data_IF_067196930662
#
_entry.id   IF_067196930662
#
_cell.length_a   1.000
_cell.length_b   1.000
_cell.length_c   1.000
_cell.angle_alpha   90.00
_cell.angle_beta   90.00
_cell.angle_gamma   90.00
#
_symmetry.space_group_name_H-M   'P 1'
#
loop_
_entity.id
_entity.type
_entity.pdbx_description
1 polymer ?
#
# COMPACT_ATOMS: atom_id res chain seq x y z
N UNK A 1 -75.58 -7.74 23.96
CA UNK A 1 -74.35 -6.73 24.03
C UNK A 1 -73.11 -7.46 23.34
N UNK A 2 -72.44 -7.56 22.33
CA UNK A 2 -71.39 -7.47 21.67
C UNK A 2 -70.11 -6.91 21.62
N UNK A 3 -69.20 -7.79 22.58
CA UNK A 3 -68.00 -7.02 22.74
C UNK A 3 -67.39 -7.34 21.22
N UNK A 4 -66.47 -6.05 20.62
CA UNK A 4 -65.74 -5.97 19.28
C UNK A 4 -64.34 -6.21 20.10
N UNK A 5 -63.46 -7.14 19.90
CA UNK A 5 -62.16 -6.79 20.32
C UNK A 5 -61.39 -6.38 19.14
N UNK A 6 -60.54 -5.17 19.52
CA UNK A 6 -60.11 -4.87 18.83
C UNK A 6 -58.60 -5.52 18.39
N UNK A 7 -58.34 -6.17 17.23
CA UNK A 7 -56.91 -6.63 17.12
C UNK A 7 -55.95 -5.32 16.66
N UNK A 8 -55.09 -5.06 17.41
CA UNK A 8 -54.02 -4.38 16.95
C UNK A 8 -52.57 -5.08 16.73
N UNK A 9 -52.53 -5.14 15.07
CA UNK A 9 -51.40 -5.68 14.12
C UNK A 9 -50.54 -4.54 14.65
N UNK A 10 -49.35 -4.52 15.51
CA UNK A 10 -48.05 -4.42 15.53
C UNK A 10 -47.56 -4.84 14.28
N UNK A 11 -47.08 -4.15 13.14
CA UNK A 11 -46.78 -3.77 11.93
C UNK A 11 -44.85 -3.47 12.72
N UNK A 12 -44.12 -4.64 12.43
CA UNK A 12 -42.36 -4.31 13.07
C UNK A 12 -42.32 -4.11 11.44
N UNK A 13 -41.89 -2.40 11.24
CA UNK A 13 -41.04 -1.99 10.37
C UNK A 13 -39.56 -2.70 10.35
N UNK A 14 -39.10 -3.96 9.74
CA UNK A 14 -37.81 -4.11 10.36
C UNK A 14 -37.10 -3.16 9.32
N UNK A 15 -36.20 -2.10 9.59
CA UNK A 15 -35.31 -1.08 9.13
C UNK A 15 -34.03 -2.00 8.82
N UNK A 16 -33.77 -2.28 7.91
CA UNK A 16 -32.54 -2.91 7.19
C UNK A 16 -31.64 -1.74 6.80
N UNK A 17 -31.11 -1.50 7.90
CA UNK A 17 -30.33 -0.69 7.67
C UNK A 17 -29.18 -1.22 6.71
N UNK A 18 -29.00 -0.93 5.48
CA UNK A 18 -27.90 -0.82 4.56
C UNK A 18 -26.70 -0.57 4.94
N UNK A 19 -26.23 -1.08 5.70
CA UNK A 19 -24.25 -0.72 5.45
C UNK A 19 -23.77 -0.23 4.49
N UNK A 20 -23.72 0.60 3.73
CA UNK A 20 -23.00 0.97 2.51
C UNK A 20 -21.55 0.67 2.85
N UNK A 21 -20.92 -0.50 3.08
CA UNK A 21 -19.70 -0.76 3.89
C UNK A 21 -18.70 -0.46 2.32
N UNK A 22 -17.95 0.42 2.38
CA UNK A 22 -16.95 1.39 1.71
C UNK A 22 -16.14 -0.37 0.90
N UNK A 23 -16.41 -0.19 -0.32
CA UNK A 23 -15.30 -1.79 -0.62
C UNK A 23 -13.90 -1.25 -0.91
N UNK A 24 -13.14 -1.84 -0.42
CA UNK A 24 -11.99 -1.60 0.02
C UNK A 24 -11.35 -1.55 -1.34
N UNK A 25 -10.64 -1.08 -2.25
CA UNK A 25 -10.01 -1.18 -3.95
C UNK A 25 -9.26 -2.68 -3.15
N UNK A 26 -9.28 -3.44 -4.40
CA UNK A 26 -8.10 -4.25 -4.62
C UNK A 26 -7.24 -4.19 -5.83
N UNK A 27 -6.12 -3.97 -5.04
CA UNK A 27 -4.90 -3.71 -5.54
C UNK A 27 -3.86 -5.11 -6.18
N UNK A 28 -4.93 -6.26 -6.44
CA UNK A 28 -3.81 -7.75 -6.57
C UNK A 28 -4.09 -7.02 -8.49
N UNK A 29 -3.23 -8.12 -9.16
CA UNK A 29 -3.16 -8.02 -10.25
C UNK A 29 -1.48 -7.77 -11.12
N UNK A 30 -1.07 -7.81 -11.88
CA UNK A 30 0.16 -7.82 -12.59
C UNK A 30 0.49 -5.86 -13.01
N UNK A 31 1.05 -5.34 -13.01
CA UNK A 31 1.43 -4.41 -13.14
C UNK A 31 2.66 -3.99 -13.65
N UNK A 32 2.57 -3.04 -15.01
CA UNK A 32 3.69 -2.41 -15.90
C UNK A 32 3.83 -1.24 -15.52
N UNK A 33 5.26 -0.17 -15.24
CA UNK A 33 5.12 0.62 -14.91
C UNK A 33 4.79 2.00 -16.25
N UNK A 34 4.10 2.96 -16.11
CA UNK A 34 4.21 3.55 -16.67
C UNK A 34 5.49 4.73 -16.48
N UNK A 35 6.65 4.67 -17.64
CA UNK A 35 8.16 5.13 -17.12
C UNK A 35 7.42 6.97 -17.38
N UNK A 36 6.76 7.05 -18.43
CA UNK A 36 6.51 8.69 -19.20
C UNK A 36 6.37 9.34 -17.93
N UNK A 37 5.15 8.49 -16.96
CA UNK A 37 4.44 9.44 -16.15
C UNK A 37 4.74 9.21 -14.87
N UNK A 38 5.98 8.59 -14.60
CA UNK A 38 6.67 8.55 -12.95
C UNK A 38 7.75 8.74 -13.22
N UNK A 39 8.46 9.56 -11.35
CA UNK A 39 9.48 10.14 -11.71
C UNK A 39 9.95 9.71 -10.36
N UNK A 40 11.61 10.47 -10.38
CA UNK A 40 12.47 10.04 -9.11
C UNK A 40 12.94 8.54 -9.49
N UNK A 41 12.90 8.09 -10.65
CA UNK A 41 13.71 6.97 -10.72
C UNK A 41 14.93 7.23 -11.66
N UNK A 42 16.33 6.52 -11.50
CA UNK A 42 17.31 6.52 -12.59
C UNK A 42 16.74 6.16 -14.06
N UNK A 43 17.33 7.26 -14.89
CA UNK A 43 17.05 7.09 -16.57
C UNK A 43 17.13 5.40 -16.54
N UNK A 44 16.47 4.85 -17.95
CA UNK A 44 16.38 3.61 -18.11
C UNK A 44 16.15 2.17 -17.07
N UNK A 45 15.47 2.96 -15.75
CA UNK A 45 15.17 1.90 -14.74
C UNK A 45 13.60 1.69 -15.57
N UNK A 46 13.05 0.39 -15.20
CA UNK A 46 11.38 -0.33 -15.13
C UNK A 46 11.34 -1.18 -14.05
N UNK A 47 9.51 -1.04 -13.82
CA UNK A 47 9.21 -2.02 -12.89
C UNK A 47 8.33 -2.92 -13.34
N UNK A 48 7.96 -3.77 -13.19
CA UNK A 48 7.03 -4.47 -12.96
C UNK A 48 6.87 -5.07 -11.59
N UNK A 49 5.57 -5.28 -11.39
CA UNK A 49 4.87 -5.72 -9.74
C UNK A 49 4.07 -6.92 -9.86
N UNK A 50 3.94 -8.01 -9.38
CA UNK A 50 2.77 -8.97 -8.85
C UNK A 50 2.44 -8.64 -7.70
N UNK A 51 1.05 -8.14 -7.55
CA UNK A 51 0.11 -7.98 -6.61
C UNK A 51 -0.53 -8.82 -5.77
N UNK A 52 -0.78 -9.60 -4.48
CA UNK A 52 -1.82 -10.43 -4.60
C UNK A 52 -2.08 -9.78 -3.32
N UNK A 53 -3.57 -9.55 -2.95
CA UNK A 53 -3.75 -8.94 -1.68
C UNK A 53 -4.83 -10.09 -0.98
N UNK A 54 -4.73 -10.54 0.37
CA UNK A 54 -6.01 -11.25 0.91
C UNK A 54 -6.48 -10.88 2.15
N UNK A 55 -7.72 -10.12 1.92
CA UNK A 55 -8.29 -9.11 2.72
C UNK A 55 -7.39 -7.99 3.02
N UNK A 56 -6.80 -8.15 4.09
CA UNK A 56 -6.11 -6.55 4.76
C UNK A 56 -4.02 -7.34 4.51
N UNK A 57 -4.18 -8.44 3.95
CA UNK A 57 -2.74 -8.70 3.75
C UNK A 57 -2.06 -8.62 2.31
N UNK A 58 -1.81 -7.99 1.51
CA UNK A 58 -0.93 -7.49 0.35
C UNK A 58 0.36 -8.14 0.23
N UNK A 59 0.73 -9.21 -0.32
CA UNK A 59 2.00 -9.72 -1.14
C UNK A 59 2.41 -9.24 -1.91
N UNK A 60 3.79 -8.65 -2.45
CA UNK A 60 3.98 -8.13 -3.76
C UNK A 60 5.34 -8.07 -3.99
N UNK A 61 5.62 -8.59 -5.06
CA UNK A 61 6.72 -9.33 -6.15
C UNK A 61 7.18 -8.30 -7.11
N UNK A 62 8.25 -7.09 -6.84
CA UNK A 62 8.69 -5.95 -7.69
C UNK A 62 9.96 -6.59 -8.54
N UNK A 63 9.60 -7.15 -9.70
CA UNK A 63 10.95 -6.67 -10.58
C UNK A 63 11.30 -5.52 -11.36
N UNK A 64 12.62 -5.07 -10.99
CA UNK A 64 13.49 -4.19 -11.33
C UNK A 64 14.08 -4.38 -12.81
N UNK A 65 13.86 -4.05 -13.85
CA UNK A 65 14.89 -3.77 -14.90
C UNK A 65 15.34 -2.62 -15.14
N UNK A 66 17.05 -2.97 -15.18
CA UNK A 66 18.11 -1.76 -15.09
C UNK A 66 19.00 -1.81 -16.38
N UNK A 67 19.80 -1.14 -16.26
CA UNK A 67 20.71 -1.58 -17.76
C UNK A 67 22.24 -2.62 -17.32
N UNK A 68 22.26 -2.34 -16.04
CA UNK A 68 23.01 -3.60 -14.77
C UNK A 68 22.67 -4.93 -14.72
N UNK A 69 21.45 -4.90 -15.55
CA UNK A 69 20.44 -6.26 -14.91
C UNK A 69 19.42 -6.22 -14.42
N UNK A 70 18.63 -7.35 -13.98
CA UNK A 70 17.54 -7.81 -13.37
C UNK A 70 17.48 -7.92 -12.40
N UNK A 71 16.65 -7.63 -11.22
CA UNK A 71 16.37 -8.08 -9.76
C UNK A 71 15.29 -8.07 -9.28
N UNK A 72 15.03 -8.76 -8.34
CA UNK A 72 13.32 -8.96 -7.70
C UNK A 72 13.42 -9.01 -6.17
N UNK A 73 12.28 -7.97 -6.15
CA UNK A 73 12.53 -7.73 -4.56
C UNK A 73 10.97 -8.13 -4.12
N UNK A 74 10.95 -9.03 -2.85
CA UNK A 74 9.55 -9.88 -2.61
C UNK A 74 9.60 -8.75 -1.11
N UNK A 75 8.14 -8.61 -1.01
CA UNK A 75 7.89 -7.86 0.23
C UNK A 75 6.28 -8.10 0.55
N UNK A 76 5.79 -7.80 1.62
CA UNK A 76 4.76 -8.07 2.30
C UNK A 76 4.06 -6.70 3.26
N UNK A 77 2.82 -6.15 3.05
CA UNK A 77 2.23 -5.32 4.27
C UNK A 77 1.02 -5.94 4.62
N UNK A 78 0.40 -5.70 6.18
CA UNK A 78 -0.38 -6.58 6.77
C UNK A 78 -1.19 -4.85 6.78
N UNK A 79 -2.29 -4.37 6.29
CA UNK A 79 -2.99 -3.48 6.34
C UNK A 79 -4.04 -3.44 7.77
N UNK A 80 -3.11 -3.11 8.97
CA UNK A 80 -4.12 -3.14 9.99
C UNK A 80 -3.34 -2.00 11.16
N UNK A 81 -2.87 -1.14 10.86
CA UNK A 81 -2.36 -0.02 11.47
C UNK A 81 -1.29 -0.25 12.94
N UNK A 82 -0.56 -1.60 12.58
CA UNK A 82 0.11 -2.61 13.61
C UNK A 82 1.63 -2.27 13.07
N UNK A 83 2.43 -1.44 13.87
CA UNK A 83 3.48 -1.38 13.60
C UNK A 83 4.44 -2.77 13.41
N UNK A 84 5.21 -3.52 13.04
CA UNK A 84 5.77 -4.71 12.34
C UNK A 84 7.70 -3.99 12.02
N UNK A 85 8.51 -5.17 12.51
CA UNK A 85 10.09 -5.12 11.99
C UNK A 85 9.82 -6.05 11.04
N UNK A 86 10.63 -5.01 9.92
CA UNK A 86 11.05 -5.81 8.64
C UNK A 86 12.28 -5.81 8.46
N UNK A 87 13.03 -6.44 7.64
CA UNK A 87 14.56 -6.40 6.63
C UNK A 87 14.42 -5.60 6.03
N UNK A 88 15.11 -4.74 6.11
CA UNK A 88 15.37 -3.62 4.72
C UNK A 88 16.02 -4.28 2.91
N UNK A 89 15.27 -3.95 1.82
CA UNK A 89 16.01 -4.91 0.72
C UNK A 89 15.87 -3.56 -0.18
N UNK A 90 16.64 -4.12 -0.95
CA UNK A 90 17.63 -3.41 -2.23
C UNK A 90 17.49 -4.63 -3.56
N UNK A 91 17.67 -4.05 -4.54
CA UNK A 91 18.23 -4.67 -5.87
C UNK A 91 19.08 -6.07 -6.07
N UNK A 92 20.09 -5.49 -4.87
CA UNK A 92 20.80 -7.04 -4.11
C UNK A 92 20.90 -7.86 -3.16
N UNK A 93 19.24 -7.63 -2.48
CA UNK A 93 19.47 -8.04 -1.30
C UNK A 93 18.88 -7.71 -0.07
N UNK A 94 18.50 -8.13 1.08
CA UNK A 94 18.83 -7.52 2.26
C UNK A 94 20.19 -6.29 2.52
N UNK A 95 19.97 -5.14 3.08
CA UNK A 95 20.51 -4.43 3.27
C UNK A 95 21.30 -4.43 4.86
N UNK A 96 22.69 -5.15 4.45
CA UNK A 96 23.51 -5.60 5.87
C UNK A 96 23.39 -4.43 6.99
N UNK A 97 23.58 -4.68 8.21
CA UNK A 97 22.98 -3.81 9.42
C UNK A 97 22.02 -2.73 9.74
N UNK A 98 21.08 -3.00 8.04
CA UNK A 98 19.71 -2.22 8.77
C UNK A 98 18.69 -3.27 9.51
N UNK A 99 17.96 -2.38 10.10
CA UNK A 99 16.55 -2.94 10.86
C UNK A 99 15.64 -2.12 10.40
N UNK A 100 14.26 -2.06 10.09
CA UNK A 100 13.16 -1.46 9.15
C UNK A 100 11.97 -1.95 10.45
N UNK A 101 11.10 -0.51 10.75
CA UNK A 101 9.75 -1.14 11.02
C UNK A 101 8.77 -0.24 10.29
N UNK A 102 7.60 -0.92 10.27
CA UNK A 102 6.81 -0.92 8.69
C UNK A 102 5.35 -0.60 9.63
N UNK A 103 4.62 0.16 9.64
CA UNK A 103 2.98 0.35 9.94
C UNK A 103 2.30 0.64 8.39
N UNK A 104 1.06 -0.13 8.07
CA UNK A 104 0.32 -0.10 7.11
C UNK A 104 -0.94 0.38 7.55
N UNK A 105 -1.44 1.20 6.87
CA UNK A 105 -3.13 1.70 7.06
C UNK A 105 -4.14 2.00 6.15
N UNK A 106 -5.37 1.76 6.17
CA UNK A 106 -6.50 2.13 5.32
C UNK A 106 -6.63 3.47 5.55
N UNK A 107 -6.12 4.19 3.91
CA UNK A 107 -6.76 5.46 4.16
C UNK A 107 -8.34 5.84 4.72
N UNK A 108 -8.45 6.99 5.54
CA UNK A 108 -9.53 7.30 6.40
C UNK A 108 -10.61 7.34 5.27
N UNK A 109 -10.87 7.42 4.12
CA UNK A 109 -11.59 7.50 2.74
C UNK A 109 -11.93 6.09 2.34
N UNK A 110 -11.21 5.08 3.11
CA UNK A 110 -10.98 3.76 2.33
C UNK A 110 -10.91 3.27 0.86
N UNK A 111 -9.83 4.63 0.06
CA UNK A 111 -10.09 4.45 -1.37
C UNK A 111 -8.26 4.32 -1.40
N UNK A 112 -7.49 3.74 -0.23
CA UNK A 112 -6.09 3.58 -0.62
C UNK A 112 -5.61 3.11 0.58
N UNK A 113 -4.05 2.99 0.59
CA UNK A 113 -3.45 2.79 2.07
C UNK A 113 -2.23 3.65 1.90
N UNK A 114 -1.78 3.76 2.72
CA UNK A 114 -0.87 4.28 3.24
C UNK A 114 0.63 3.00 3.70
N UNK A 115 1.69 3.21 3.82
CA UNK A 115 2.94 2.17 4.45
C UNK A 115 4.02 3.38 4.69
N UNK A 116 3.83 3.20 6.10
CA UNK A 116 5.02 3.81 6.75
C UNK A 116 6.19 3.64 7.08
N UNK A 117 7.18 3.53 6.77
CA UNK A 117 8.50 2.44 7.04
C UNK A 117 9.20 3.44 7.22
N UNK A 118 10.30 3.20 8.62
CA UNK A 118 11.35 3.61 9.15
C UNK A 118 12.25 2.56 8.89
N UNK A 119 13.61 2.97 8.57
CA UNK A 119 14.49 2.44 8.57
C UNK A 119 16.13 3.07 9.24
N UNK A 120 16.42 1.78 10.16
CA UNK A 120 17.74 2.46 10.55
C UNK A 120 19.23 1.65 10.19
N UNK A 121 20.01 2.64 9.75
CA UNK A 121 21.56 1.30 9.52
C UNK A 121 22.62 2.43 10.03
N UNK A 122 23.37 1.08 10.31
CA UNK A 122 24.63 1.27 10.88
C UNK A 122 25.14 2.38 10.19
N UNK A 123 26.07 3.42 10.65
CA UNK A 123 26.93 3.76 9.31
C UNK A 123 28.43 4.20 10.47
N UNK A 124 29.49 4.83 9.95
CA UNK A 124 30.87 4.51 11.08
C UNK A 124 30.74 6.12 11.78
N UNK A 125 29.83 6.86 11.58
CA UNK A 125 29.35 8.31 12.24
C UNK A 125 28.22 8.03 13.71
N UNK A 126 27.92 6.82 13.41
CA UNK A 126 26.30 6.24 14.27
C UNK A 126 25.25 6.43 13.18
N UNK A 127 23.96 5.82 14.48
CA UNK A 127 23.12 5.02 13.48
C UNK A 127 22.05 6.71 12.26
N UNK A 128 21.93 6.00 11.27
CA UNK A 128 20.96 7.00 10.61
C UNK A 128 19.60 6.33 10.08
N UNK A 129 18.89 6.85 10.28
CA UNK A 129 17.25 6.65 10.30
C UNK A 129 17.28 7.81 8.67
N UNK A 130 15.88 6.94 8.22
CA UNK A 130 15.36 7.15 7.10
C UNK A 130 13.72 6.99 6.61
N UNK A 131 13.03 7.88 6.45
CA UNK A 131 11.55 7.43 6.55
C UNK A 131 11.31 7.72 5.38
N UNK A 132 10.31 6.69 4.87
CA UNK A 132 9.05 6.39 4.02
C UNK A 132 7.97 6.75 4.00
N UNK A 133 6.68 6.87 3.64
CA UNK A 133 5.42 7.04 2.94
C UNK A 133 5.26 6.87 1.92
N UNK A 134 4.91 5.51 1.70
CA UNK A 134 4.19 5.20 0.87
C UNK A 134 2.51 5.54 0.77
N UNK A 135 2.05 5.74 -0.18
CA UNK A 135 0.97 6.09 -0.45
C UNK A 135 -0.03 5.39 -2.12
N UNK A 136 -0.44 4.44 -1.47
CA UNK A 136 -1.44 3.68 -2.81
C UNK A 136 -2.95 3.59 -3.09
N UNK A 137 -2.81 3.99 -4.27
CA UNK A 137 -4.41 4.43 -4.43
C UNK A 137 -4.39 3.73 -6.38
N UNK A 138 -6.17 3.71 -6.46
CA UNK A 138 -6.48 3.46 -7.82
C UNK A 138 -6.86 4.55 -8.45
N UNK A 139 -6.79 4.63 -9.38
CA UNK A 139 -7.06 5.95 -10.21
C UNK A 139 -8.91 5.48 -11.21
N UNK A 140 -9.45 6.56 -11.55
CA UNK A 140 -10.60 5.85 -11.74
C UNK A 140 -10.66 5.12 -13.42
N UNK A 141 -9.96 5.18 -13.75
CA UNK A 141 -9.34 4.05 -14.90
C UNK A 141 -8.36 2.94 -14.55
N UNK A 142 -8.56 2.80 -13.57
CA UNK A 142 -7.83 1.52 -12.84
C UNK A 142 -6.10 1.06 -12.82
N UNK A 143 -5.45 2.32 -12.90
CA UNK A 143 -4.61 2.42 -12.99
C UNK A 143 -3.51 2.61 -11.06
N UNK A 144 -2.64 2.14 -10.89
CA UNK A 144 -2.32 1.75 -9.82
C UNK A 144 -1.25 3.01 -9.55
N UNK A 145 -1.11 3.94 -8.55
CA UNK A 145 -0.88 5.42 -8.35
C UNK A 145 0.11 4.66 -6.64
N UNK A 146 1.41 4.87 -7.03
CA UNK A 146 2.63 4.75 -5.73
C UNK A 146 2.73 6.20 -5.56
N UNK A 147 2.47 7.28 -4.60
CA UNK A 147 3.27 8.18 -4.27
C UNK A 147 3.73 7.89 -3.07
N UNK A 148 5.33 8.40 -3.35
CA UNK A 148 6.18 8.23 -2.17
C UNK A 148 7.21 9.53 -2.05
N UNK A 149 7.15 9.51 -0.63
CA UNK A 149 7.87 10.92 -0.04
C UNK A 149 9.45 10.26 1.04
N UNK A 150 9.83 10.59 0.86
CA UNK A 150 11.16 10.13 1.69
C UNK A 150 11.63 11.49 2.26
N UNK A 151 12.00 11.07 3.48
CA UNK A 151 12.67 11.66 4.39
C UNK A 151 13.98 11.20 5.20
N UNK A 152 14.72 12.23 4.65
CA UNK A 152 16.19 11.64 4.93
C UNK A 152 17.01 12.98 6.30
N UNK A 153 18.07 12.29 6.52
CA UNK A 153 18.58 13.56 7.67
C UNK A 153 19.38 14.81 7.01
N UNK A 154 19.29 14.46 5.72
CA UNK A 154 20.09 15.36 4.28
C UNK A 154 19.26 16.10 3.83
N UNK A 155 17.97 15.78 3.42
CA UNK A 155 17.25 15.72 2.67
C UNK A 155 15.56 15.07 2.58
N UNK A 156 14.29 16.05 2.27
CA UNK A 156 13.40 14.96 1.69
C UNK A 156 12.80 15.37 -0.01
N UNK A 157 12.34 14.28 -0.23
CA UNK A 157 12.29 14.11 -1.72
C UNK A 157 11.10 13.20 -2.17
N UNK A 158 10.00 13.83 -3.21
CA UNK A 158 9.13 13.01 -3.42
C UNK A 158 9.18 12.43 -4.61
N UNK A 159 9.01 10.71 -5.00
CA UNK A 159 8.54 9.71 -6.05
C UNK A 159 7.28 9.43 -6.42
N UNK A 160 7.18 9.25 -7.40
CA UNK A 160 6.09 8.77 -8.03
C UNK A 160 6.18 7.44 -9.22
N UNK A 161 5.17 6.24 -9.05
CA UNK A 161 4.81 5.49 -9.66
C UNK A 161 3.82 5.53 -10.44
N UNK A 162 3.11 4.92 -11.54
CA UNK A 162 2.55 4.95 -12.18
C UNK A 162 2.63 3.86 -12.82
N UNK A 163 1.26 2.20 -12.12
CA UNK A 163 1.57 1.43 -12.97
C UNK A 163 -0.21 0.86 -13.99
N UNK A 164 0.13 0.55 -15.49
CA UNK A 164 -1.00 -0.22 -15.99
C UNK A 164 -1.42 -1.01 -15.27
N UNK A 165 -2.43 -2.02 -15.21
CA UNK A 165 -2.53 -3.62 -15.57
C UNK A 165 -1.89 -4.30 -16.78
N UNK A 166 -0.88 -5.15 -17.04
CA UNK A 166 -0.31 -5.89 -17.99
C UNK A 166 -1.41 -7.19 -18.52
#
# INVERSE_FOLDING_TARGET
MKKRSLLISIIWLAAATLTMGFQKPSFSGDWTMDRDRSFGLPPNVQQAMKVVQNGDQIDLETRIIAPDGESTIKDSYIVDGKEREFTPQNAKGPVPGSKGKRTANWLPNGKGITVDEETTTEDPKGPVTNKVTRKWTLSSDGELIIDMYFDTPRFSYENKRIFKKA
#
